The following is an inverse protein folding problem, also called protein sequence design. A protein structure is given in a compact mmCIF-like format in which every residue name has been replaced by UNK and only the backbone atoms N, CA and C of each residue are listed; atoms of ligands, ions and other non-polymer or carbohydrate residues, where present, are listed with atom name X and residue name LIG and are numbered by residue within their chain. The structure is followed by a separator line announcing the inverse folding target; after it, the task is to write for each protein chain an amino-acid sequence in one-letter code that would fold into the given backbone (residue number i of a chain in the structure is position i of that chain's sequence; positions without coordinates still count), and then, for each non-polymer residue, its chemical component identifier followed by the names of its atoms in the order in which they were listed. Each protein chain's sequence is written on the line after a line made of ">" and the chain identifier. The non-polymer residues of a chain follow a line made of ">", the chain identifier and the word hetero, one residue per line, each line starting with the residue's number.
data_IF_034419463221
#
_entry.id   IF_034419463221
#
_cell.length_a   1.000
_cell.length_b   1.000
_cell.length_c   1.000
_cell.angle_alpha   90.00
_cell.angle_beta   90.00
_cell.angle_gamma   90.00
#
_symmetry.space_group_name_H-M   'P 1'
#
loop_
_entity.id
_entity.type
_entity.pdbx_description
1 polymer ?
#
# COMPACT_ATOMS: atom_id res chain seq x y z
N UNK A 1 37.74 44.10 -39.15
CA UNK A 1 37.99 42.74 -38.39
C UNK A 1 36.93 42.86 -37.17
N UNK A 2 36.00 42.20 -37.53
CA UNK A 2 34.60 42.17 -35.96
C UNK A 2 34.91 40.98 -35.38
N UNK A 3 35.28 40.88 -34.02
CA UNK A 3 35.24 40.13 -33.35
C UNK A 3 33.64 39.72 -32.86
N UNK A 4 33.80 38.42 -33.04
CA UNK A 4 32.09 37.53 -32.79
C UNK A 4 32.18 37.09 -31.67
N UNK A 5 31.29 38.14 -30.50
CA UNK A 5 30.98 37.51 -29.33
C UNK A 5 30.31 36.75 -29.09
N UNK A 6 30.70 35.01 -28.80
CA UNK A 6 29.73 33.88 -28.63
C UNK A 6 28.91 33.94 -27.31
N UNK A 7 27.93 34.64 -26.80
CA UNK A 7 27.25 34.25 -25.70
C UNK A 7 26.83 33.23 -25.32
N UNK A 8 27.41 32.46 -24.27
CA UNK A 8 27.42 31.17 -23.84
C UNK A 8 26.16 31.24 -22.84
N UNK A 9 25.17 30.72 -22.76
CA UNK A 9 23.98 30.63 -22.58
C UNK A 9 24.02 29.61 -21.60
N UNK A 10 24.51 29.44 -20.34
CA UNK A 10 24.36 27.98 -19.43
C UNK A 10 22.84 27.95 -19.14
N UNK A 11 22.62 26.90 -19.63
CA UNK A 11 20.59 26.60 -18.94
C UNK A 11 21.07 25.17 -17.91
N UNK A 12 21.26 26.12 -16.62
CA UNK A 12 21.02 25.65 -15.31
C UNK A 12 20.15 24.51 -15.71
N UNK A 13 20.06 23.41 -15.90
CA UNK A 13 19.24 22.52 -14.93
C UNK A 13 18.90 22.19 -13.87
N UNK A 14 17.81 22.43 -12.99
CA UNK A 14 17.56 22.65 -12.20
C UNK A 14 17.13 21.63 -11.41
N UNK A 15 18.23 21.01 -10.90
CA UNK A 15 17.70 19.48 -10.26
C UNK A 15 16.51 19.58 -8.97
N UNK A 16 15.81 19.73 -9.23
CA UNK A 16 14.49 19.41 -8.33
C UNK A 16 15.17 18.02 -7.25
N UNK A 17 15.60 18.46 -6.17
CA UNK A 17 15.79 16.77 -5.47
C UNK A 17 14.33 17.31 -5.07
N UNK A 18 13.51 16.32 -5.60
CA UNK A 18 12.39 15.50 -5.19
C UNK A 18 12.60 14.77 -3.73
N UNK A 19 11.65 15.56 -2.64
CA UNK A 19 10.83 15.14 -1.88
C UNK A 19 11.03 13.78 -0.94
N UNK A 20 12.13 13.59 0.04
CA UNK A 20 12.26 12.44 1.24
C UNK A 20 10.82 12.45 1.73
N UNK A 21 10.13 13.04 1.43
CA UNK A 21 8.24 12.88 2.01
C UNK A 21 7.54 12.38 0.89
N UNK A 22 7.11 12.18 -0.05
CA UNK A 22 6.20 11.64 -0.94
C UNK A 22 5.14 10.73 -0.74
N UNK A 23 3.83 11.41 0.07
CA UNK A 23 2.77 10.32 0.22
C UNK A 23 3.02 9.15 -0.03
N UNK A 24 2.10 8.02 -0.10
CA UNK A 24 2.00 7.18 -0.73
C UNK A 24 1.10 7.67 -2.37
N UNK A 25 1.75 6.64 -3.27
CA UNK A 25 2.02 6.86 -4.72
C UNK A 25 0.34 6.61 -5.42
N UNK A 26 0.14 7.42 -6.07
CA UNK A 26 -1.56 7.12 -6.80
C UNK A 26 -1.65 5.77 -7.62
N UNK A 27 -0.71 5.43 -8.15
CA UNK A 27 -0.40 4.24 -8.56
C UNK A 27 0.87 3.19 -7.97
N UNK A 28 1.07 1.99 -9.08
CA UNK A 28 2.08 1.46 -8.37
C UNK A 28 3.40 1.36 -9.64
N UNK A 29 3.43 2.72 -10.45
CA UNK A 29 4.07 2.88 -11.58
C UNK A 29 5.75 2.95 -10.91
N UNK A 30 5.67 3.82 -9.86
CA UNK A 30 6.71 4.36 -9.45
C UNK A 30 7.19 3.23 -8.02
N UNK A 31 6.09 1.91 -7.58
CA UNK A 31 6.63 1.35 -6.63
C UNK A 31 7.87 0.50 -7.32
N UNK A 32 9.01 -0.01 -6.55
CA UNK A 32 9.97 -0.92 -6.78
C UNK A 32 9.54 -2.55 -6.58
N UNK A 33 9.19 -3.55 -7.27
CA UNK A 33 9.04 -4.86 -6.74
C UNK A 33 10.05 -5.74 -6.93
N UNK A 34 10.55 -6.20 -5.39
CA UNK A 34 11.52 -7.05 -5.47
C UNK A 34 11.68 -8.15 -5.89
N UNK A 35 10.44 -9.29 -5.70
CA UNK A 35 10.49 -10.71 -5.74
C UNK A 35 9.47 -10.70 -7.07
N UNK A 36 8.75 -9.97 -7.42
CA UNK A 36 7.55 -10.15 -9.28
C UNK A 36 7.42 -8.86 -9.46
N UNK A 37 8.62 -8.09 -10.18
CA UNK A 37 8.29 -7.03 -11.11
C UNK A 37 7.31 -6.79 -11.71
N UNK A 38 6.80 -8.19 -12.32
CA UNK A 38 5.68 -7.68 -13.52
C UNK A 38 4.71 -7.28 -12.60
N UNK A 39 3.82 -7.97 -11.32
CA UNK A 39 2.91 -7.72 -10.78
C UNK A 39 2.52 -6.49 -10.74
N UNK A 40 3.33 -5.35 -10.95
CA UNK A 40 2.56 -3.91 -10.30
C UNK A 40 1.79 -3.42 -11.98
N UNK A 41 1.86 -4.33 -13.09
CA UNK A 41 1.54 -4.08 -14.53
C UNK A 41 -0.03 -4.99 -14.62
N UNK A 42 0.00 -6.23 -13.72
CA UNK A 42 -1.39 -7.06 -13.67
C UNK A 42 -2.59 -6.18 -13.89
N UNK A 43 -3.51 -6.51 -14.57
CA UNK A 43 -4.82 -5.76 -14.23
C UNK A 43 -5.38 -6.00 -13.04
N UNK A 44 -5.90 -4.78 -12.45
CA UNK A 44 -6.98 -5.17 -10.98
C UNK A 44 -8.37 -5.83 -12.07
N UNK A 45 -8.61 -7.32 -11.20
CA UNK A 45 -9.45 -7.99 -11.54
C UNK A 45 -10.32 -8.56 -9.96
N UNK A 46 -9.99 -7.94 -8.98
CA UNK A 46 -10.76 -7.95 -7.96
C UNK A 46 -10.73 -6.85 -6.73
N UNK A 47 -11.88 -6.98 -5.99
CA UNK A 47 -11.78 -5.91 -5.15
C UNK A 47 -11.24 -6.65 -3.75
N UNK A 48 -11.00 -5.34 -2.44
CA UNK A 48 -10.19 -5.87 -1.59
C UNK A 48 -10.64 -4.62 -0.47
N UNK A 49 -11.06 -4.79 0.42
CA UNK A 49 -10.77 -4.31 1.34
C UNK A 49 -9.63 -4.65 2.78
N UNK A 50 -9.24 -3.81 3.52
CA UNK A 50 -8.24 -4.32 4.85
C UNK A 50 -8.96 -4.06 5.98
N UNK A 51 -8.61 -4.73 7.52
CA UNK A 51 -8.58 -4.35 8.66
C UNK A 51 -7.45 -5.37 9.29
N UNK A 52 -6.87 -4.45 10.58
CA UNK A 52 -5.64 -4.66 10.97
C UNK A 52 -6.20 -4.35 12.40
N UNK A 53 -6.37 -5.50 13.45
CA UNK A 53 -6.88 -5.41 14.91
C UNK A 53 -6.08 -7.13 15.19
N UNK A 54 -6.44 -7.15 16.43
CA UNK A 54 -6.78 -8.32 17.64
C UNK A 54 -5.47 -9.20 16.86
N UNK A 55 -4.20 -8.93 17.07
CA UNK A 55 -3.14 -9.57 16.30
C UNK A 55 -3.49 -10.33 15.11
N UNK A 56 -4.63 -9.63 13.87
CA UNK A 56 -4.53 -10.02 12.56
C UNK A 56 -4.40 -8.85 11.76
N UNK A 57 -4.04 -9.68 10.07
CA UNK A 57 -4.37 -8.83 9.26
C UNK A 57 -5.28 -9.57 8.64
N UNK A 58 -6.73 -8.61 8.11
CA UNK A 58 -7.86 -9.59 7.27
C UNK A 58 -7.71 -8.78 5.97
N UNK A 59 -7.46 -9.44 4.69
CA UNK A 59 -7.87 -8.89 3.53
C UNK A 59 -9.06 -9.61 2.67
N UNK A 60 -10.17 -9.41 2.93
CA UNK A 60 -11.00 -9.64 2.18
C UNK A 60 -10.81 -9.61 0.83
N UNK A 61 -10.77 -10.66 -0.07
CA UNK A 61 -11.26 -10.30 -1.47
C UNK A 61 -12.19 -10.80 -2.80
N UNK A 62 -12.78 -10.72 -2.72
CA UNK A 62 -14.06 -10.92 -3.99
C UNK A 62 -13.58 -12.23 -4.68
N UNK A 63 -12.25 -12.29 -4.96
CA UNK A 63 -11.50 -13.42 -5.87
C UNK A 63 -11.09 -14.48 -5.00
N UNK A 64 -10.79 -14.63 -4.27
CA UNK A 64 -10.50 -15.94 -2.42
C UNK A 64 -11.18 -17.43 -3.28
N UNK A 65 -11.80 -17.39 -3.73
CA UNK A 65 -12.18 -18.82 -4.05
C UNK A 65 -12.56 -19.22 -5.95
N UNK A 66 -11.91 -18.13 -6.28
CA UNK A 66 -12.15 -17.89 -7.94
C UNK A 66 -11.02 -17.95 -8.47
N UNK A 67 -9.85 -17.66 -8.23
CA UNK A 67 -8.72 -17.64 -8.81
C UNK A 67 -8.04 -19.07 -8.32
N UNK A 68 -7.56 -19.86 -9.77
CA UNK A 68 -7.18 -20.91 -9.79
C UNK A 68 -6.18 -21.50 -8.59
N UNK A 69 -6.17 -22.67 -7.80
CA UNK A 69 -5.57 -23.06 -7.30
C UNK A 69 -4.48 -23.84 -7.94
N UNK A 70 -2.96 -23.37 -7.22
CA UNK A 70 -1.78 -24.80 -7.55
C UNK A 70 -1.10 -24.74 -6.26
N UNK A 71 -0.33 -25.82 -6.39
CA UNK A 71 0.06 -26.45 -5.33
C UNK A 71 1.90 -25.92 -5.37
N UNK A 72 2.39 -25.37 -3.99
CA UNK A 72 3.60 -25.07 -3.53
C UNK A 72 3.78 -25.78 -2.51
N UNK A 73 4.60 -26.42 -2.48
CA UNK A 73 5.34 -27.14 -1.24
C UNK A 73 4.46 -28.30 -1.00
N UNK A 74 3.15 -28.72 -1.67
CA UNK A 74 2.26 -29.87 -1.43
C UNK A 74 1.05 -29.06 -0.35
N UNK A 75 0.74 -27.35 -0.55
CA UNK A 75 0.16 -26.86 0.03
C UNK A 75 -0.72 -26.20 -1.43
N UNK A 76 -1.91 -26.21 -1.30
CA UNK A 76 -2.30 -25.89 -2.10
C UNK A 76 -2.89 -24.35 -1.91
N UNK A 77 -2.43 -23.29 -2.89
CA UNK A 77 -2.49 -21.62 -2.56
C UNK A 77 -3.09 -21.00 -4.05
N UNK A 78 -3.87 -20.03 -3.78
CA UNK A 78 -4.61 -19.32 -5.46
C UNK A 78 -3.67 -17.85 -4.74
N UNK A 79 -3.40 -17.53 -4.16
CA UNK A 79 -3.21 -16.04 -4.07
C UNK A 79 -1.55 -15.46 -3.01
N UNK A 80 -0.97 -14.29 -3.40
CA UNK A 80 0.08 -13.76 -2.71
C UNK A 80 -0.50 -12.87 -2.12
N UNK A 81 0.09 -12.38 -1.15
CA UNK A 81 -0.48 -11.61 0.24
C UNK A 81 0.60 -10.36 -0.08
N UNK A 82 0.47 -9.12 -0.71
CA UNK A 82 1.49 -8.38 -0.75
C UNK A 82 1.92 -6.89 0.51
N UNK A 83 2.68 -6.41 0.89
CA UNK A 83 3.08 -5.70 1.43
C UNK A 83 3.97 -4.15 0.65
N UNK A 84 3.70 -3.01 0.94
CA UNK A 84 4.24 -1.96 -0.10
C UNK A 84 4.67 -1.39 1.43
N UNK A 85 5.82 -0.86 1.53
CA UNK A 85 6.45 -0.23 2.56
C UNK A 85 7.63 1.13 1.61
N UNK A 86 7.73 2.05 2.80
CA UNK A 86 8.79 3.10 2.26
C UNK A 86 9.81 2.92 3.13
N UNK A 87 10.99 2.66 2.16
CA UNK A 87 12.28 2.55 2.52
C UNK A 87 13.09 3.19 1.92
N UNK A 88 14.35 4.06 2.92
CA UNK A 88 14.82 5.26 2.46
C UNK A 88 14.26 6.18 1.54
N UNK A 89 13.09 6.58 1.52
CA UNK A 89 12.24 7.51 0.74
C UNK A 89 11.47 6.22 -0.61
N UNK A 90 12.32 5.61 -0.65
CA UNK A 90 11.49 4.53 -1.82
C UNK A 90 10.17 3.94 -1.27
N UNK A 91 9.01 3.60 -2.36
CA UNK A 91 8.47 3.01 -1.64
C UNK A 91 8.78 1.21 -2.98
N UNK A 92 8.78 0.20 -2.04
CA UNK A 92 9.13 -1.05 -2.49
C UNK A 92 8.07 -2.16 -2.28
N UNK A 93 7.89 -3.01 -2.80
CA UNK A 93 7.36 -4.06 -2.64
C UNK A 93 7.50 -5.58 -2.60
N UNK A 94 6.93 -6.04 -1.70
CA UNK A 94 7.51 -7.86 -1.35
C UNK A 94 6.03 -8.62 -1.34
N UNK A 95 6.20 -9.94 -1.28
CA UNK A 95 5.10 -10.72 -0.90
C UNK A 95 5.71 -11.15 0.54
N UNK A 96 4.47 -11.38 1.47
CA UNK A 96 4.75 -11.93 2.77
C UNK A 96 4.14 -12.80 3.25
N UNK A 97 3.08 -13.47 2.38
CA UNK A 97 1.91 -14.75 2.53
C UNK A 97 2.22 -15.53 1.51
N UNK A 98 1.47 -16.72 1.41
CA UNK A 98 0.41 -17.24 0.43
C UNK A 98 -0.78 -17.74 0.79
N UNK A 99 -1.56 -17.30 -0.25
CA UNK A 99 -3.29 -17.56 1.08
C UNK A 99 -3.32 -19.18 0.14
N UNK A 100 -4.57 -19.61 0.78
CA UNK A 100 -5.40 -20.70 0.32
C UNK A 100 -6.40 -20.22 -0.37
N UNK A 101 -7.31 -21.18 -0.98
CA UNK A 101 -8.62 -20.83 -1.38
C UNK A 101 -9.65 -20.47 -0.31
N UNK A 102 -10.23 -19.43 -0.24
CA UNK A 102 -11.04 -18.99 1.17
C UNK A 102 -10.88 -18.56 2.30
N UNK A 103 -9.25 -18.43 2.12
CA UNK A 103 -7.94 -18.13 2.79
C UNK A 103 -7.89 -15.94 2.87
N UNK A 104 -8.71 -15.62 3.73
CA UNK A 104 -8.39 -13.82 3.33
C UNK A 104 -7.72 -13.09 5.37
N UNK A 105 -7.47 -14.13 6.05
CA UNK A 105 -6.67 -13.58 7.22
C UNK A 105 -5.40 -14.30 7.56
N UNK A 106 -4.63 -13.59 7.87
CA UNK A 106 -3.22 -14.13 8.34
C UNK A 106 -2.88 -13.41 9.90
N UNK A 107 -2.24 -14.14 10.43
CA UNK A 107 -1.36 -13.36 12.16
C UNK A 107 -0.80 -12.10 11.79
N UNK A 108 -0.73 -11.41 12.05
CA UNK A 108 0.00 -10.17 12.35
C UNK A 108 1.31 -10.18 12.28
N UNK A 109 1.58 -11.08 12.98
CA UNK A 109 3.39 -11.60 13.34
C UNK A 109 4.33 -12.42 12.00
N UNK A 110 2.92 -12.63 11.40
CA UNK A 110 3.95 -12.66 9.51
C UNK A 110 4.23 -11.75 8.68
N UNK A 111 3.63 -10.12 9.30
CA UNK A 111 3.87 -8.95 8.79
C UNK A 111 5.54 -8.52 9.30
N UNK A 112 6.37 -9.19 8.94
CA UNK A 112 7.85 -9.05 9.63
C UNK A 112 9.07 -9.30 8.68
N UNK A 113 10.08 -8.47 8.70
CA UNK A 113 11.32 -8.53 8.24
C UNK A 113 11.69 -9.60 7.34
N UNK A 114 12.00 -10.58 7.94
CA UNK A 114 11.54 -12.11 8.02
C UNK A 114 11.53 -12.51 5.87
N UNK A 115 9.97 -11.50 5.32
CA UNK A 115 9.46 -11.90 4.35
C UNK A 115 9.80 -10.20 3.10
N UNK A 116 10.36 -9.39 4.11
CA UNK A 116 10.23 -8.22 2.98
C UNK A 116 11.87 -8.04 3.10
N UNK A 117 13.01 -8.66 2.20
CA UNK A 117 14.18 -9.00 2.13
C UNK A 117 14.77 -7.61 1.70
N UNK A 118 14.23 -6.60 1.51
CA UNK A 118 14.75 -5.14 1.42
C UNK A 118 14.41 -4.12 2.04
N UNK A 119 14.17 -4.55 3.11
CA UNK A 119 13.73 -3.82 4.56
C UNK A 119 14.98 -4.00 5.06
N UNK A 120 15.76 -2.94 6.20
CA UNK A 120 16.61 -3.35 7.31
C UNK A 120 15.62 -3.66 8.96
N UNK A 121 14.64 -2.81 8.84
CA UNK A 121 13.69 -3.48 10.11
C UNK A 121 12.26 -3.42 9.39
N UNK A 122 10.80 -3.67 10.64
CA UNK A 122 9.92 -3.39 10.45
C UNK A 122 9.24 -3.50 11.17
N UNK A 123 8.99 -2.31 11.88
CA UNK A 123 8.24 -2.16 13.43
C UNK A 123 7.21 -1.05 13.41
N UNK A 124 6.06 -1.60 12.54
CA UNK A 124 5.11 -0.26 12.50
C UNK A 124 4.90 0.09 13.54
N UNK A 125 4.92 1.70 13.43
CA UNK A 125 4.44 2.81 14.51
C UNK A 125 2.97 3.27 14.23
N UNK A 126 2.31 3.84 15.07
CA UNK A 126 1.37 4.53 14.70
C UNK A 126 1.44 5.60 13.91
N UNK A 127 0.83 6.01 12.78
CA UNK A 127 1.27 6.59 12.10
C UNK A 127 1.77 6.43 10.60
N UNK A 128 2.58 4.91 10.91
CA UNK A 128 3.07 4.80 9.58
C UNK A 128 1.92 3.75 8.56
N UNK A 129 2.51 5.07 7.18
CA UNK A 129 1.95 4.61 6.32
C UNK A 129 2.33 3.43 5.41
N UNK A 130 1.07 2.47 4.96
CA UNK A 130 1.62 0.89 4.45
C UNK A 130 0.79 0.66 2.96
N UNK A 131 1.59 0.20 2.27
CA UNK A 131 0.20 -0.11 0.90
C UNK A 131 -0.15 -1.75 1.17
N UNK A 132 -1.37 -2.30 1.13
CA UNK A 132 -1.85 -3.89 1.16
C UNK A 132 -2.29 -4.14 -0.43
N UNK A 133 -2.20 -5.13 -0.63
CA UNK A 133 -2.71 -6.22 -1.75
C UNK A 133 -3.01 -7.41 -1.80
N UNK A 134 -3.54 -8.18 -2.80
CA UNK A 134 -3.62 -9.59 -2.83
C UNK A 134 -3.23 -9.76 -4.54
N UNK A 135 -2.61 -10.72 -4.66
CA UNK A 135 -2.64 -10.80 -6.63
C UNK A 135 -2.40 -13.24 -6.85
N UNK A 136 -2.59 -13.46 -7.92
CA UNK A 136 -2.60 -14.36 -8.00
C UNK A 136 -0.94 -14.60 -7.89
N UNK A 137 -0.16 -16.30 -7.74
CA UNK A 137 1.01 -16.43 -7.11
C UNK A 137 1.76 -16.13 -8.33
N UNK A 138 2.57 -15.18 -7.66
CA UNK A 138 3.68 -14.34 -7.98
C UNK A 138 4.90 -15.60 -7.76
N UNK A 139 5.57 -15.78 -7.06
CA UNK A 139 5.99 -17.04 -5.95
C UNK A 139 5.76 -18.25 -5.89
N UNK A 140 6.87 -18.98 -6.03
CA UNK A 140 7.20 -20.81 -5.46
C UNK A 140 6.03 -21.33 -6.63
N UNK A 141 5.22 -21.17 -7.64
CA UNK A 141 4.46 -21.99 -8.19
C UNK A 141 4.40 -21.09 -10.07
N UNK A 142 5.50 -21.46 -10.14
CA UNK A 142 5.93 -21.27 -12.46
C UNK A 142 4.90 -22.59 -12.72
N UNK A 143 4.16 -22.23 -13.60
CA UNK A 143 3.62 -21.03 -14.23
C UNK A 143 2.47 -20.10 -12.94
N UNK A 144 2.72 -19.00 -13.18
CA UNK A 144 1.31 -18.22 -12.09
C UNK A 144 0.25 -19.12 -12.73
N UNK A 145 -0.65 -18.85 -11.87
CA UNK A 145 -1.96 -19.21 -11.64
C UNK A 145 -3.18 -18.29 -12.32
N UNK A 146 -2.28 -17.13 -12.08
CA UNK A 146 -3.34 -15.91 -13.00
C UNK A 146 -2.60 -14.60 -12.70
N UNK A 147 -2.38 -14.17 -14.08
CA UNK A 147 -2.16 -12.62 -13.62
C UNK A 147 -3.02 -11.54 -13.61
N UNK A 148 -3.57 -11.52 -12.55
CA UNK A 148 -4.41 -10.73 -11.98
C UNK A 148 -4.28 -10.08 -10.29
N UNK A 149 -4.34 -8.75 -9.83
CA UNK A 149 -4.31 -8.60 -8.80
C UNK A 149 -5.39 -7.65 -8.17
N UNK A 150 -5.90 -7.46 -7.06
CA UNK A 150 -6.87 -6.79 -6.61
C UNK A 150 -6.82 -5.27 -6.93
N UNK A 151 -7.34 -4.27 -6.38
CA UNK A 151 -6.45 -2.96 -6.20
C UNK A 151 -5.89 -2.68 -4.93
N UNK A 152 -5.35 -1.86 -5.06
CA UNK A 152 -4.25 -1.46 -3.78
C UNK A 152 -5.17 -0.63 -2.46
N UNK A 153 -4.94 -0.76 -1.01
CA UNK A 153 -5.57 -0.39 -0.28
C UNK A 153 -4.21 -0.07 0.85
N UNK A 154 -4.23 1.35 1.16
CA UNK A 154 -3.01 2.66 2.08
C UNK A 154 -4.03 2.48 3.16
N UNK A 155 -3.40 2.32 4.53
CA UNK A 155 -3.45 1.95 5.89
C UNK A 155 -2.61 3.06 6.93
N UNK A 156 -2.73 3.72 7.37
CA UNK A 156 -2.28 4.36 8.69
C UNK A 156 -2.70 3.88 9.98
N UNK A 157 -0.95 3.25 9.79
CA UNK A 157 -0.91 2.32 11.07
C UNK A 157 -1.70 3.02 12.49
N UNK A 158 -2.42 1.86 13.47
CA UNK A 158 -3.13 2.05 14.50
C UNK A 158 -4.30 3.19 13.60
N UNK A 159 -4.87 3.35 13.26
CA UNK A 159 -5.57 4.41 12.44
C UNK A 159 -6.61 3.48 11.53
N UNK A 160 -6.24 3.40 10.40
CA UNK A 160 -7.40 2.60 9.66
C UNK A 160 -7.29 2.35 8.25
N UNK A 161 -7.64 1.93 7.25
CA UNK A 161 -7.77 2.34 5.78
C UNK A 161 -8.18 4.19 5.41
N UNK A 162 -7.08 4.75 5.11
CA UNK A 162 -7.43 6.04 4.76
C UNK A 162 -7.39 6.02 2.76
N UNK A 163 -7.14 5.26 1.69
CA UNK A 163 -7.60 4.73 0.51
C UNK A 163 -7.41 3.67 0.00
N UNK A 164 -8.65 3.44 -1.12
CA UNK A 164 -8.16 2.26 -1.92
C UNK A 164 -7.90 2.78 -3.14
N UNK A 165 -7.28 1.96 -4.22
CA UNK A 165 -7.13 2.50 -5.61
C UNK A 165 -8.34 2.29 -6.16
N UNK A 166 -8.48 2.89 -7.03
CA UNK A 166 -10.07 3.46 -8.13
C UNK A 166 -10.89 3.70 -7.28
N UNK A 167 -11.23 4.11 -6.12
CA UNK A 167 -11.74 5.10 -4.73
C UNK A 167 -11.49 6.55 -4.90
N UNK A 168 -12.56 7.29 -4.92
CA UNK A 168 -12.64 8.72 -4.47
C UNK A 168 -12.26 8.41 -2.65
N UNK A 169 -11.12 9.09 -2.15
CA UNK A 169 -10.82 9.08 -0.40
C UNK A 169 -12.11 9.36 -0.09
N UNK A 170 -12.25 8.90 1.23
CA UNK A 170 -13.87 8.79 1.72
C UNK A 170 -13.69 9.77 2.33
N UNK A 171 -14.75 11.04 2.27
CA UNK A 171 -15.20 12.42 2.54
C UNK A 171 -14.56 12.07 4.00
N UNK A 172 -13.87 12.87 4.66
CA UNK A 172 -13.71 13.03 5.99
C UNK A 172 -14.89 13.60 7.05
N UNK A 173 -15.62 12.97 7.33
CA UNK A 173 -16.55 13.19 8.33
C UNK A 173 -15.86 14.21 9.45
N UNK A 174 -16.30 15.06 9.74
CA UNK A 174 -15.72 15.85 10.68
C UNK A 174 -16.19 15.35 12.06
N UNK A 175 -15.39 14.70 13.02
CA UNK A 175 -15.94 13.99 14.31
C UNK A 175 -16.03 15.35 14.77
N UNK A 176 -17.26 15.73 14.87
CA UNK A 176 -18.20 16.07 16.26
C UNK A 176 -17.65 16.08 17.48
N UNK A 177 -16.35 16.54 17.83
CA UNK A 177 -16.04 16.72 19.30
C UNK A 177 -17.49 17.07 19.91
N UNK A 178 -18.19 16.55 20.95
CA UNK A 178 -19.20 16.75 21.88
C UNK A 178 -18.49 17.87 23.04
N UNK A 179 -17.62 18.45 22.69
CA UNK A 179 -17.92 19.03 24.07
C UNK A 179 -19.18 19.88 24.47
N UNK A 180 -19.12 19.41 25.91
CA UNK A 180 -20.82 20.43 26.52
C UNK A 180 -20.53 21.86 25.99
N UNK A 181 -21.67 22.40 25.79
CA UNK A 181 -22.08 23.68 25.70
C UNK A 181 -21.66 24.06 27.38
N UNK A 182 -20.74 25.00 27.57
CA UNK A 182 -20.88 25.63 28.96
C UNK A 182 -21.48 26.71 28.61
N UNK A 183 -22.83 26.53 29.26
CA UNK A 183 -24.07 27.50 29.14
C UNK A 183 -23.62 28.51 30.24
N UNK A 184 -22.60 29.53 29.36
CA UNK A 184 -22.09 30.70 30.29
C UNK A 184 -22.99 32.15 29.30
N UNK A 185 -23.73 32.73 29.72
CA UNK A 185 -24.10 34.35 29.98
C UNK A 185 -25.17 34.13 29.39
N UNK A 186 -26.31 34.37 30.00
CA UNK A 186 -27.17 35.56 29.73
C UNK A 186 -28.06 36.07 30.95
N UNK A 187 -27.22 36.57 31.91
CA UNK A 187 -28.32 36.73 32.78
C UNK A 187 -28.33 38.48 31.79
N UNK A 188 -29.03 39.41 32.34
CA UNK A 188 -29.75 40.69 32.12
C UNK A 188 -29.67 41.05 30.82
N UNK A 189 -31.43 41.45 30.66
CA UNK A 189 -32.29 42.15 30.39
C UNK A 189 -33.52 42.12 30.33
N UNK A 190 -34.33 42.35 31.73
CA UNK A 190 -35.42 42.93 31.31
C UNK A 190 -36.51 42.52 33.51
#
# INVERSE_FOLDING_TARGET
>A
MKKLLRTLTFLTLSLSILNANAGFPDDLSDVVFTEAPQVKSWPVGASMNLSIGNGVINMPFNATNSWPGISIYGTRVNANAWGIVKENGIWKAGTWEWLRPGQTTKKQSAWQRGHFRFIRDISPKNGDIFGFFVSGTARGGQPTNIARRSNFVVYEWGKGVISIEGQTAPEVKPSFSSYPAIDLLLDDAN
#
